data_IF_807543965149
#
_entry.id   IF_807543965149
#
_cell.length_a   1.000
_cell.length_b   1.000
_cell.length_c   1.000
_cell.angle_alpha   90.00
_cell.angle_beta   90.00
_cell.angle_gamma   90.00
#
_symmetry.space_group_name_H-M   'P 1'
#
loop_
_entity.id
_entity.type
_entity.pdbx_description
1 polymer ?
#
# COMPACT_ATOMS: atom_id res chain seq x y z
N UNK A 1 2.21 37.61 32.75
CA UNK A 1 0.86 37.82 32.29
C UNK A 1 0.91 39.45 32.10
N UNK A 2 0.79 40.13 33.13
CA UNK A 2 0.76 41.93 33.10
C UNK A 2 2.08 42.40 33.01
N UNK A 3 3.03 41.64 33.70
CA UNK A 3 4.72 42.11 33.49
C UNK A 3 5.05 41.95 31.86
N UNK A 4 4.59 41.17 31.07
CA UNK A 4 5.08 40.67 29.63
C UNK A 4 4.11 41.93 28.72
N UNK A 5 2.87 42.21 29.28
CA UNK A 5 2.23 43.18 28.32
C UNK A 5 2.83 44.70 28.92
N UNK A 6 3.55 45.07 29.97
CA UNK A 6 4.04 45.71 30.28
C UNK A 6 5.63 46.07 29.68
N UNK A 7 5.96 45.03 29.30
CA UNK A 7 7.36 44.62 28.73
C UNK A 7 7.61 45.00 27.23
N UNK A 8 6.04 43.68 26.41
CA UNK A 8 5.89 44.45 24.98
C UNK A 8 5.38 45.26 24.86
N UNK A 9 4.11 46.43 25.40
CA UNK A 9 4.22 48.05 25.38
C UNK A 9 5.08 48.88 25.35
N UNK A 10 6.38 48.34 26.31
CA UNK A 10 7.58 49.29 26.65
C UNK A 10 8.47 49.01 24.82
N UNK A 11 8.66 47.60 25.13
CA UNK A 11 9.32 47.09 23.68
C UNK A 11 9.03 48.15 22.28
N UNK A 12 7.82 47.83 22.33
CA UNK A 12 7.07 48.69 21.06
C UNK A 12 6.82 50.08 21.18
N UNK A 13 7.14 50.53 21.86
CA UNK A 13 7.40 52.33 21.91
C UNK A 13 8.72 52.80 21.62
N UNK A 14 9.95 52.07 22.32
CA UNK A 14 10.72 51.97 22.44
C UNK A 14 12.46 51.64 21.64
N UNK A 15 11.51 50.37 20.86
CA UNK A 15 12.42 50.16 19.94
C UNK A 15 13.61 49.24 19.99
N UNK A 16 14.19 49.75 21.11
CA UNK A 16 16.19 49.79 21.29
C UNK A 16 15.43 50.38 23.10
N UNK A 17 15.07 49.44 24.32
CA UNK A 17 14.41 49.64 25.41
C UNK A 17 14.88 50.47 26.42
N UNK A 18 16.00 51.59 26.47
CA UNK A 18 16.94 52.43 27.28
C UNK A 18 17.57 53.70 26.86
N UNK A 19 16.66 53.94 25.62
CA UNK A 19 17.19 55.17 25.17
C UNK A 19 16.56 56.38 25.33
N UNK A 20 15.23 56.56 24.66
CA UNK A 20 14.09 57.69 25.42
C UNK A 20 13.51 58.17 27.02
N UNK A 21 13.46 56.82 27.68
CA UNK A 21 13.47 56.92 29.10
C UNK A 21 14.86 57.96 29.54
N UNK A 22 15.83 57.19 29.12
CA UNK A 22 16.96 57.79 29.76
C UNK A 22 17.49 58.93 28.78
N UNK A 23 17.29 59.78 28.12
CA UNK A 23 16.92 61.14 27.42
C UNK A 23 16.36 61.88 28.33
N UNK A 24 14.65 61.64 28.31
CA UNK A 24 13.98 62.70 28.96
C UNK A 24 14.23 62.32 30.68
N UNK A 25 14.74 61.28 31.26
CA UNK A 25 15.56 61.43 32.62
C UNK A 25 16.54 62.30 32.60
N UNK A 26 17.54 62.65 31.64
CA UNK A 26 18.74 63.08 31.69
C UNK A 26 17.95 65.01 31.78
N UNK A 27 17.39 65.25 30.55
CA UNK A 27 16.62 66.35 30.32
C UNK A 27 16.06 67.06 31.61
N UNK A 28 15.44 66.24 32.40
CA UNK A 28 14.41 66.45 33.20
C UNK A 28 15.42 67.01 34.94
N UNK A 29 16.95 66.24 34.64
CA UNK A 29 17.72 66.48 35.31
C UNK A 29 18.33 67.84 34.94
N UNK A 30 18.78 67.55 34.27
CA UNK A 30 19.50 69.03 33.82
C UNK A 30 18.33 70.56 33.64
N UNK A 31 16.98 69.97 33.66
CA UNK A 31 16.09 71.65 33.81
C UNK A 31 16.23 71.40 35.36
N UNK A 32 15.77 70.60 36.45
CA UNK A 32 15.73 70.76 37.17
C UNK A 32 16.84 71.31 38.40
N UNK A 33 18.91 71.11 37.57
CA UNK A 33 20.43 71.42 38.13
C UNK A 33 19.67 73.49 37.21
N UNK A 34 19.26 73.54 36.37
CA UNK A 34 19.31 74.85 35.39
C UNK A 34 18.25 75.66 36.72
N UNK A 35 16.76 75.33 37.28
CA UNK A 35 16.57 76.05 37.85
C UNK A 35 16.43 76.42 39.08
N UNK A 36 17.94 75.42 39.64
CA UNK A 36 18.57 76.08 41.11
C UNK A 36 19.41 76.31 40.89
N UNK A 37 20.29 76.99 40.00
CA UNK A 37 21.18 77.60 39.78
C UNK A 37 21.02 79.30 39.59
N UNK A 38 21.69 79.93 40.64
CA UNK A 38 21.59 81.12 40.40
C UNK A 38 22.45 82.21 39.84
N UNK A 39 23.72 81.63 39.14
CA UNK A 39 24.97 82.18 38.39
C UNK A 39 24.94 81.26 37.30
N UNK A 40 25.19 82.76 36.14
CA UNK A 40 25.45 82.59 34.39
C UNK A 40 23.76 80.70 34.16
N UNK A 41 23.28 81.63 33.34
CA UNK A 41 22.08 80.63 33.40
C UNK A 41 22.58 80.13 31.45
N UNK A 42 23.21 81.01 31.36
CA UNK A 42 22.82 80.80 29.57
C UNK A 42 23.55 79.42 29.14
N UNK A 43 24.93 78.97 29.52
CA UNK A 43 25.58 77.93 29.08
C UNK A 43 24.49 76.38 28.82
N UNK A 44 24.16 76.41 30.01
CA UNK A 44 23.08 75.78 31.06
C UNK A 44 21.71 75.76 30.31
N UNK A 45 21.10 76.62 29.69
CA UNK A 45 19.69 76.29 29.07
C UNK A 45 20.21 76.28 27.58
N UNK A 46 21.33 76.67 26.88
CA UNK A 46 21.18 76.18 25.41
C UNK A 46 22.02 74.73 25.62
N UNK A 47 22.43 74.34 26.57
CA UNK A 47 22.27 72.57 26.46
C UNK A 47 20.92 71.84 27.11
N UNK A 48 20.29 72.28 28.13
CA UNK A 48 18.63 71.64 28.28
C UNK A 48 17.82 72.06 26.51
N UNK A 49 18.12 73.30 25.57
CA UNK A 49 17.64 73.18 24.44
C UNK A 49 17.67 72.01 23.49
N UNK A 50 19.47 72.25 23.48
CA UNK A 50 19.60 70.97 22.68
C UNK A 50 19.15 69.69 22.81
N UNK A 51 19.11 69.14 24.21
CA UNK A 51 18.56 68.10 24.73
C UNK A 51 17.13 68.29 24.36
N UNK A 52 16.24 69.32 24.37
CA UNK A 52 15.04 68.88 24.15
C UNK A 52 14.56 68.94 23.03
N UNK A 53 15.78 69.17 21.60
CA UNK A 53 15.31 68.99 20.17
C UNK A 53 15.73 67.78 19.80
N UNK A 54 16.69 67.13 20.55
CA UNK A 54 17.23 65.81 20.77
C UNK A 54 15.96 64.58 20.60
N UNK A 55 15.28 65.00 21.54
CA UNK A 55 14.07 63.97 22.13
C UNK A 55 12.64 64.73 21.18
N UNK A 56 12.63 65.66 20.40
CA UNK A 56 11.60 65.61 19.51
C UNK A 56 12.01 65.21 17.90
N UNK A 57 13.48 65.19 17.82
CA UNK A 57 13.61 64.54 16.56
C UNK A 57 13.89 62.83 17.22
N UNK A 58 13.83 62.43 18.08
CA UNK A 58 13.55 60.67 18.49
C UNK A 58 12.07 60.40 18.08
N UNK A 59 11.21 60.80 18.56
CA UNK A 59 9.91 61.55 18.75
C UNK A 59 9.53 61.04 17.04
N UNK A 60 9.80 62.02 16.19
CA UNK A 60 9.54 62.12 15.10
C UNK A 60 9.97 60.98 14.24
N UNK A 61 11.09 60.30 14.31
CA UNK A 61 11.76 59.21 14.05
C UNK A 61 10.74 57.80 14.26
N UNK A 62 10.09 58.06 15.39
CA UNK A 62 9.80 56.93 15.85
C UNK A 62 8.26 56.49 15.16
N UNK A 63 7.51 57.61 15.10
CA UNK A 63 6.58 58.16 14.31
C UNK A 63 6.38 57.84 12.41
N UNK A 64 7.65 58.40 12.24
CA UNK A 64 7.94 57.85 10.53
C UNK A 64 8.00 56.46 10.72
N UNK A 65 8.71 56.25 11.61
CA UNK A 65 9.12 54.34 11.61
C UNK A 65 7.21 53.60 11.49
N UNK A 66 6.71 54.17 12.49
CA UNK A 66 5.40 53.79 13.06
C UNK A 66 4.34 53.53 11.60
N UNK A 67 4.47 54.73 10.94
CA UNK A 67 3.49 55.42 9.72
C UNK A 67 4.23 54.18 8.42
N UNK A 68 5.70 53.64 8.27
CA UNK A 68 5.81 53.04 7.32
C UNK A 68 6.08 51.36 7.56
N UNK A 69 5.58 50.95 8.85
CA UNK A 69 5.66 50.10 9.01
C UNK A 69 3.82 49.84 8.89
N UNK A 70 3.25 50.54 9.12
CA UNK A 70 1.85 50.42 8.74
C UNK A 70 1.01 50.66 6.97
N UNK A 71 2.09 51.27 6.32
CA UNK A 71 1.79 51.13 5.20
C UNK A 71 2.93 49.38 4.81
N UNK A 72 3.14 49.35 5.39
CA UNK A 72 4.37 47.53 4.56
C UNK A 72 3.54 46.92 5.36
N UNK A 73 2.72 46.72 5.97
CA UNK A 73 1.56 45.69 6.66
C UNK A 73 0.25 45.83 5.47
N UNK A 74 0.43 46.54 5.09
CA UNK A 74 -1.17 46.84 4.02
C UNK A 74 -0.71 46.43 2.82
N UNK A 75 0.66 46.77 2.37
CA UNK A 75 1.89 46.10 1.18
C UNK A 75 1.52 44.81 1.13
N UNK A 76 1.91 44.29 2.36
CA UNK A 76 2.27 42.54 2.89
C UNK A 76 0.77 42.21 2.73
N UNK A 77 -0.02 42.39 3.00
CA UNK A 77 -1.42 42.05 3.15
C UNK A 77 -2.21 41.84 1.27
N UNK A 78 -1.94 43.12 0.65
CA UNK A 78 -2.27 43.44 -0.80
C UNK A 78 -1.29 41.99 -1.53
N UNK A 79 0.13 41.91 -1.54
CA UNK A 79 0.89 40.97 -1.90
C UNK A 79 0.19 39.70 -1.75
N UNK A 80 -0.20 39.36 -0.37
CA UNK A 80 -0.53 37.94 -0.21
C UNK A 80 -2.17 37.78 -0.81
N UNK A 81 -2.88 38.84 -0.89
CA UNK A 81 -4.11 38.51 -1.62
C UNK A 81 -4.06 38.63 -3.13
N UNK A 82 -2.84 38.80 -3.52
CA UNK A 82 -2.78 39.05 -5.58
C UNK A 82 -1.83 37.55 -5.90
N UNK A 83 -1.29 36.90 -4.73
CA UNK A 83 -0.52 35.92 -4.80
C UNK A 83 -1.59 34.62 -4.73
N UNK A 84 -2.43 34.76 -3.41
CA UNK A 84 -3.50 33.81 -3.33
C UNK A 84 -4.72 33.75 -4.72
N UNK A 85 -4.67 34.97 -5.66
CA UNK A 85 -5.89 34.85 -6.34
C UNK A 85 -5.21 34.22 -8.05
N UNK A 86 -3.75 34.22 -8.52
CA UNK A 86 -2.64 33.28 -9.09
C UNK A 86 -2.61 31.77 -8.63
N UNK A 87 -2.97 31.58 -7.59
CA UNK A 87 -2.48 30.72 -7.39
C UNK A 87 -3.54 29.04 -6.99
N UNK A 88 -4.76 29.89 -6.77
CA UNK A 88 -6.14 28.83 -7.05
C UNK A 88 -6.46 28.53 -8.41
N UNK A 89 -6.02 29.25 -9.25
CA UNK A 89 -6.51 28.80 -11.14
C UNK A 89 -5.34 27.95 -11.35
N UNK A 90 -4.32 27.91 -10.95
CA UNK A 90 -3.11 26.65 -11.46
C UNK A 90 -3.72 25.20 -10.69
N UNK A 91 -4.13 25.25 -9.32
CA UNK A 91 -4.64 24.01 -8.73
C UNK A 91 -6.16 23.57 -9.32
N UNK A 92 -7.11 24.54 -9.59
CA UNK A 92 -8.23 24.12 -10.12
C UNK A 92 -7.91 23.70 -11.40
N UNK A 93 -6.85 24.55 -12.61
CA UNK A 93 -6.90 23.99 -14.04
C UNK A 93 -5.85 22.54 -14.19
N UNK A 94 -5.26 22.23 -13.08
CA UNK A 94 -4.64 20.64 -12.66
C UNK A 94 -5.88 19.80 -12.33
N UNK A 95 -6.33 20.00 -11.36
CA UNK A 95 -7.84 19.02 -10.88
C UNK A 95 -8.70 18.94 -12.16
N UNK A 96 -8.98 20.03 -12.87
CA UNK A 96 -9.79 19.59 -13.91
C UNK A 96 -9.46 19.29 -15.29
N UNK A 97 -7.94 19.34 -15.90
CA UNK A 97 -7.08 18.28 -16.33
C UNK A 97 -7.33 17.06 -16.57
N UNK A 98 -6.85 16.98 -14.78
CA UNK A 98 -6.64 15.28 -14.50
C UNK A 98 -8.22 15.11 -14.10
N UNK A 99 -8.94 15.26 -14.03
CA UNK A 99 -10.27 15.19 -13.49
C UNK A 99 -10.99 13.97 -14.59
N UNK A 100 -11.24 14.18 -15.88
CA UNK A 100 -11.63 13.42 -17.00
C UNK A 100 -10.47 11.78 -17.10
N UNK A 101 -9.89 11.83 -16.70
CA UNK A 101 -9.00 10.28 -17.12
C UNK A 101 -9.30 9.83 -15.76
N UNK A 102 -9.20 10.23 -14.81
CA UNK A 102 -9.64 9.73 -13.57
C UNK A 102 -11.21 9.46 -13.58
N UNK A 103 -12.03 9.53 -14.18
CA UNK A 103 -13.69 9.61 -13.88
C UNK A 103 -13.47 8.20 -15.39
N UNK A 104 -12.61 8.48 -16.11
CA UNK A 104 -12.90 7.70 -17.34
C UNK A 104 -12.14 5.92 -16.90
N UNK A 105 -10.87 6.13 -16.03
CA UNK A 105 -10.69 5.66 -15.13
C UNK A 105 -11.55 4.55 -14.25
N UNK A 106 -12.04 5.14 -13.41
CA UNK A 106 -13.35 5.25 -12.19
C UNK A 106 -14.42 4.63 -12.81
N UNK A 107 -14.90 4.63 -14.04
CA UNK A 107 -15.96 3.98 -14.72
C UNK A 107 -15.30 2.74 -15.34
N UNK A 108 -14.16 2.77 -15.59
CA UNK A 108 -13.79 1.52 -16.16
C UNK A 108 -13.48 0.24 -14.88
N UNK A 109 -13.06 0.78 -13.93
CA UNK A 109 -13.27 -0.32 -12.65
C UNK A 109 -14.13 -0.68 -12.29
N UNK A 110 -15.09 0.27 -12.33
CA UNK A 110 -16.69 0.14 -11.80
C UNK A 110 -17.60 -0.84 -13.02
N UNK A 111 -17.01 -1.08 -14.30
CA UNK A 111 -17.44 -2.44 -14.93
C UNK A 111 -17.17 -3.37 -14.95
N UNK A 112 -16.18 -3.87 -13.50
CA UNK A 112 -15.57 -5.34 -12.98
C UNK A 112 -16.09 -5.48 -11.69
N UNK A 113 -16.60 -6.23 -11.07
CA UNK A 113 -16.93 -7.02 -9.70
C UNK A 113 -15.95 -6.77 -9.12
N UNK A 114 -16.58 -6.28 -7.16
CA UNK A 114 -16.00 -6.19 -6.28
C UNK A 114 -14.48 -7.57 -6.44
N UNK A 115 -13.56 -6.71 -5.55
CA UNK A 115 -12.58 -7.55 -5.19
C UNK A 115 -12.58 -8.81 -4.57
N UNK A 116 -13.31 -8.35 -3.13
CA UNK A 116 -13.82 -8.96 -2.06
C UNK A 116 -14.90 -10.22 -2.78
N UNK A 117 -15.25 -9.75 -3.15
CA UNK A 117 -16.84 -11.05 -3.57
C UNK A 117 -16.13 -12.03 -4.33
N UNK A 118 -15.04 -11.43 -5.99
CA UNK A 118 -13.94 -12.59 -6.37
C UNK A 118 -13.21 -13.10 -5.35
N UNK A 119 -12.37 -12.74 -5.01
CA UNK A 119 -11.65 -13.71 -3.53
C UNK A 119 -12.64 -14.47 -3.17
N UNK A 120 -13.55 -14.09 -2.35
CA UNK A 120 -14.57 -15.36 -1.62
C UNK A 120 -14.74 -16.41 -3.17
N UNK A 121 -15.39 -16.03 -3.88
CA UNK A 121 -15.96 -17.27 -5.00
C UNK A 121 -14.43 -17.69 -5.43
N UNK A 122 -13.65 -17.10 -5.27
CA UNK A 122 -12.35 -18.21 -6.09
C UNK A 122 -11.93 -19.41 -4.32
N UNK A 123 -11.81 -19.15 -3.54
CA UNK A 123 -12.20 -19.58 -2.29
C UNK A 123 -13.24 -20.65 -1.75
N UNK A 124 -14.06 -20.80 -2.10
CA UNK A 124 -15.33 -21.45 -2.55
C UNK A 124 -15.14 -22.61 -3.30
N UNK A 125 -14.20 -21.96 -4.94
CA UNK A 125 -14.66 -22.36 -5.92
C UNK A 125 -13.17 -23.45 -5.33
N UNK A 126 -12.10 -23.36 -4.87
CA UNK A 126 -10.71 -24.01 -4.19
C UNK A 126 -11.27 -25.10 -3.40
N UNK A 127 -12.21 -24.76 -2.67
CA UNK A 127 -12.83 -25.72 -1.61
C UNK A 127 -13.53 -26.98 -2.24
N UNK A 128 -14.78 -26.34 -3.53
CA UNK A 128 -15.23 -27.50 -4.28
C UNK A 128 -14.11 -27.97 -4.61
N UNK A 129 -13.02 -27.62 -5.51
CA UNK A 129 -12.29 -28.29 -6.35
C UNK A 129 -11.72 -29.67 -5.25
N UNK A 130 -10.71 -28.90 -3.88
CA UNK A 130 -10.46 -30.00 -3.35
C UNK A 130 -11.06 -31.16 -2.74
N UNK A 131 -12.19 -31.14 -2.08
CA UNK A 131 -13.42 -31.91 -2.31
C UNK A 131 -14.01 -32.90 -2.84
N UNK A 132 -13.89 -32.12 -4.76
CA UNK A 132 -13.87 -33.25 -5.50
C UNK A 132 -12.99 -33.90 -5.92
N UNK A 133 -11.42 -33.46 -5.47
CA UNK A 133 -10.68 -34.02 -5.84
C UNK A 133 -10.62 -35.68 -4.82
N UNK A 134 -10.54 -35.15 -3.57
CA UNK A 134 -10.94 -36.04 -2.05
C UNK A 134 -11.66 -37.61 -2.56
N UNK A 135 -13.30 -36.93 -3.12
CA UNK A 135 -14.08 -37.88 -3.52
C UNK A 135 -13.89 -38.87 -5.01
N UNK A 136 -13.55 -38.25 -5.64
CA UNK A 136 -12.78 -38.67 -6.90
C UNK A 136 -11.42 -40.20 -6.60
N UNK A 137 -10.74 -39.33 -6.23
CA UNK A 137 -9.55 -40.54 -5.09
C UNK A 137 -10.49 -41.45 -5.05
N UNK A 138 -11.02 -41.25 -3.44
CA UNK A 138 -11.81 -42.38 -2.89
C UNK A 138 -12.66 -43.41 -4.06
N UNK A 139 -13.04 -42.72 -4.94
CA UNK A 139 -14.00 -43.94 -5.62
C UNK A 139 -13.14 -44.04 -6.42
N UNK A 140 -11.93 -44.11 -6.91
CA UNK A 140 -10.91 -44.88 -8.11
C UNK A 140 -10.25 -45.46 -6.64
N UNK A 141 -9.98 -45.48 -5.35
CA UNK A 141 -9.42 -46.30 -4.84
C UNK A 141 -10.69 -47.82 -4.28
N UNK A 142 -11.96 -47.23 -4.24
CA UNK A 142 -12.88 -48.29 -4.01
C UNK A 142 -12.87 -49.22 -5.33
N UNK A 143 -13.23 -48.58 -6.57
CA UNK A 143 -13.11 -49.33 -7.88
C UNK A 143 -11.97 -50.18 -7.91
N UNK A 144 -10.83 -49.56 -7.75
CA UNK A 144 -9.00 -50.05 -7.79
C UNK A 144 -9.50 -52.06 -6.72
N UNK A 145 -9.91 -51.35 -5.39
CA UNK A 145 -10.06 -52.43 -4.44
C UNK A 145 -11.43 -53.89 -4.80
N UNK A 146 -12.29 -53.15 -5.76
CA UNK A 146 -13.40 -53.96 -6.47
C UNK A 146 -12.72 -54.65 -7.49
N UNK A 147 -11.64 -54.28 -8.39
CA UNK A 147 -11.11 -55.43 -9.40
C UNK A 147 -10.36 -56.02 -9.19
N UNK A 148 -9.46 -55.70 -7.90
CA UNK A 148 -8.83 -56.85 -7.45
C UNK A 148 -9.47 -57.75 -6.44
N UNK A 149 -11.08 -57.65 -6.07
CA UNK A 149 -12.02 -58.76 -5.54
C UNK A 149 -12.30 -59.59 -6.26
N UNK A 150 -12.79 -58.88 -7.99
CA UNK A 150 -13.31 -59.58 -9.05
C UNK A 150 -12.01 -60.62 -9.75
N UNK A 151 -10.62 -60.00 -9.48
CA UNK A 151 -9.65 -60.46 -9.86
C UNK A 151 -9.62 -62.11 -9.04
N UNK A 152 -9.33 -62.00 -7.71
CA UNK A 152 -9.89 -63.21 -7.18
C UNK A 152 -10.42 -64.11 -7.12
N UNK A 153 -11.66 -63.73 -7.56
CA UNK A 153 -12.85 -64.49 -7.89
C UNK A 153 -12.22 -65.40 -8.77
N UNK A 154 -12.18 -64.54 -9.81
CA UNK A 154 -12.33 -65.29 -11.03
C UNK A 154 -10.83 -66.77 -10.98
N UNK A 155 -9.78 -66.17 -10.33
CA UNK A 155 -8.75 -66.74 -9.74
C UNK A 155 -9.22 -68.09 -9.10
N UNK A 156 -9.58 -67.69 -8.34
CA UNK A 156 -10.76 -69.18 -7.28
C UNK A 156 -11.70 -70.10 -8.37
N UNK A 157 -12.15 -69.32 -9.12
CA UNK A 157 -12.99 -70.12 -9.92
C UNK A 157 -12.39 -71.22 -11.14
N UNK A 158 -11.55 -70.66 -11.59
CA UNK A 158 -10.65 -71.17 -12.62
C UNK A 158 -9.78 -72.43 -11.63
N UNK A 159 -9.12 -72.33 -10.09
CA UNK A 159 -8.66 -73.18 -9.66
C UNK A 159 -9.50 -74.04 -9.12
N UNK A 160 -11.02 -74.09 -8.92
CA UNK A 160 -12.32 -75.01 -8.26
C UNK A 160 -12.45 -75.73 -10.21
N UNK A 161 -12.57 -75.05 -10.91
CA UNK A 161 -12.74 -75.46 -12.10
C UNK A 161 -11.43 -76.89 -12.73
N UNK A 162 -10.16 -76.35 -12.21
CA UNK A 162 -8.73 -77.13 -12.55
C UNK A 162 -9.32 -78.80 -11.46
N UNK A 163 -9.63 -78.09 -10.69
CA UNK A 163 -10.00 -79.31 -9.54
C UNK A 163 -10.73 -80.20 -9.57
N UNK A 164 -11.60 -79.85 -10.63
CA UNK A 164 -13.44 -80.62 -10.91
C UNK A 164 -12.86 -81.53 -12.05
N UNK A 165 -11.86 -81.00 -13.06
CA UNK A 165 -11.30 -81.82 -14.02
C UNK A 165 -10.20 -82.42 -13.35
N UNK A 166 -9.25 -82.38 -12.60
CA UNK A 166 -8.58 -83.12 -11.93
C UNK A 166 -9.51 -84.74 -11.61
N UNK A 167 -10.21 -83.88 -10.54
CA UNK A 167 -10.80 -85.21 -9.84
C UNK A 167 -11.95 -86.14 -11.46
N UNK A 168 -12.21 -85.48 -12.63
CA UNK A 168 -12.74 -86.42 -13.47
C UNK A 168 -11.87 -86.99 -13.81
N UNK A 169 -10.39 -86.69 -14.46
CA UNK A 169 -9.67 -87.49 -14.83
C UNK A 169 -9.45 -88.92 -13.78
N UNK A 170 -9.00 -88.72 -12.68
CA UNK A 170 -8.88 -89.23 -11.48
C UNK A 170 -9.87 -90.30 -11.57
N UNK A 171 -11.19 -90.15 -11.67
CA UNK A 171 -11.88 -91.06 -11.79
C UNK A 171 -12.54 -91.40 -13.22
N UNK A 172 -12.37 -91.00 -14.34
CA UNK A 172 -11.92 -91.73 -15.50
C UNK A 172 -10.45 -92.81 -15.63
N UNK A 173 -9.31 -92.71 -14.89
CA UNK A 173 -8.67 -93.61 -14.82
C UNK A 173 -8.75 -95.04 -14.03
N UNK A 174 -9.89 -94.60 -12.89
CA UNK A 174 -10.63 -95.24 -12.31
C UNK A 174 -11.29 -96.17 -13.24
N UNK A 175 -12.06 -95.76 -14.06
CA UNK A 175 -12.75 -96.49 -15.05
C UNK A 175 -12.06 -96.99 -16.18
N UNK A 176 -10.71 -96.53 -16.63
CA UNK A 176 -9.76 -96.56 -17.68
C UNK A 176 -8.70 -97.51 -17.57
N UNK A 177 -8.45 -98.41 -16.54
CA UNK A 177 -7.72 -99.07 -16.26
C UNK A 177 -7.98 -100.72 -16.76
N UNK A 178 -8.86 -100.66 -17.64
CA UNK A 178 -9.50 -101.86 -18.45
C UNK A 178 -9.29 -101.34 -20.14
N UNK A 179 -8.42 -101.83 -20.96
CA UNK A 179 -7.67 -100.95 -22.30
C UNK A 179 -7.81 -99.94 -22.74
N UNK A 180 -6.81 -99.39 -22.55
CA UNK A 180 -5.89 -100.24 -24.09
C UNK A 180 -4.76 -99.55 -25.37
N UNK A 181 -3.76 -99.29 -24.93
CA UNK A 181 -2.82 -98.77 -25.91
C UNK A 181 -3.23 -98.11 -27.21
N UNK A 182 -2.57 -97.06 -27.57
CA UNK A 182 -1.50 -96.18 -28.24
C UNK A 182 -1.59 -96.08 -29.80
N UNK A 183 -0.99 -95.17 -30.97
CA UNK A 183 -1.29 -94.10 -31.27
C UNK A 183 -1.20 -94.14 -32.85
N UNK A 184 -0.90 -92.62 -33.22
CA UNK A 184 -0.29 -92.15 -34.59
C UNK A 184 -0.23 -90.64 -34.98
N UNK A 185 0.55 -89.92 -35.06
CA UNK A 185 0.84 -89.29 -36.86
C UNK A 185 0.29 -87.65 -36.29
N UNK A 186 1.10 -86.46 -36.29
CA UNK A 186 1.48 -86.09 -37.47
C UNK A 186 0.82 -84.27 -37.99
N UNK A 187 1.47 -83.65 -37.59
CA UNK A 187 1.80 -82.52 -39.28
C UNK A 187 2.24 -81.44 -38.51
N UNK A 188 3.37 -80.21 -38.91
CA UNK A 188 3.81 -80.17 -39.87
C UNK A 188 2.94 -78.54 -40.41
N UNK A 189 3.43 -77.12 -39.75
CA UNK A 189 4.80 -76.02 -40.98
C UNK A 189 5.12 -74.82 -39.77
N UNK A 190 6.05 -74.70 -39.65
CA UNK A 190 6.50 -72.91 -40.39
C UNK A 190 5.89 -71.93 -39.58
N UNK A 191 6.48 -71.07 -39.36
CA UNK A 191 7.68 -70.27 -39.82
C UNK A 191 7.62 -68.82 -39.31
N UNK A 192 8.36 -68.28 -38.49
CA UNK A 192 9.09 -66.91 -38.13
C UNK A 192 8.13 -65.87 -37.78
N UNK A 193 8.42 -64.31 -37.75
CA UNK A 193 9.71 -63.86 -36.70
C UNK A 193 8.91 -62.75 -36.40
N UNK A 194 9.62 -62.59 -34.96
CA UNK A 194 10.13 -61.12 -34.98
C UNK A 194 9.93 -59.50 -35.58
N UNK A 195 9.87 -58.53 -34.38
CA UNK A 195 9.82 -57.16 -34.40
C UNK A 195 9.03 -56.69 -34.54
N UNK A 196 8.46 -55.40 -34.09
CA UNK A 196 9.20 -54.16 -32.97
C UNK A 196 9.62 -53.19 -34.56
N UNK A 197 8.64 -52.40 -33.69
CA UNK A 197 9.41 -50.49 -34.80
C UNK A 197 7.98 -49.58 -34.02
N UNK A 198 9.09 -48.78 -33.61
CA UNK A 198 8.27 -47.56 -32.50
C UNK A 198 7.99 -46.69 -33.90
N UNK A 199 7.19 -45.86 -33.29
CA UNK A 199 6.71 -44.42 -33.76
C UNK A 199 6.22 -43.76 -32.84
N UNK A 200 6.80 -42.19 -32.38
CA UNK A 200 6.65 -41.74 -31.39
C UNK A 200 5.38 -40.27 -32.69
N UNK A 201 4.65 -39.76 -32.08
CA UNK A 201 4.25 -38.32 -32.31
C UNK A 201 4.07 -37.51 -31.29
N UNK A 202 4.75 -36.66 -31.31
CA UNK A 202 4.45 -35.26 -30.11
C UNK A 202 3.44 -34.54 -30.81
N UNK A 203 2.31 -34.04 -29.31
CA UNK A 203 1.67 -32.78 -29.95
C UNK A 203 2.03 -31.84 -29.22
N UNK A 204 2.14 -30.87 -30.02
CA UNK A 204 2.07 -29.28 -29.51
C UNK A 204 0.61 -29.35 -29.21
N UNK A 205 0.39 -28.21 -27.45
CA UNK A 205 -0.47 -27.70 -27.44
C UNK A 205 0.10 -26.02 -26.71
N UNK A 206 -0.57 -25.42 -27.26
CA UNK A 206 -0.31 -23.86 -26.67
C UNK A 206 -1.33 -23.54 -25.34
#
# INVERSE_FOLDING_TARGET
MADDEVIRKRLLIDGEGVGDDRRITTLLKTFLKWCNNDEEKDPSYQKMFAQLAQCEIAMGKTQAVYEMNERETTNYENVFKEIGVQHPSITFEYLFLLFPEYDALAQGIAKHPERQETMRQIEELEKVLTQQTETKESLASKLELRKKQFYLLIKTIHELQNMIDEDKTDQESQFSSEVGAEPSSSKVTSVNNTSSEKSTLAMDTT
#
